data_IF_309073472498
#
_entry.id   IF_309073472498
#
_cell.length_a   1.000
_cell.length_b   1.000
_cell.length_c   1.000
_cell.angle_alpha   90.00
_cell.angle_beta   90.00
_cell.angle_gamma   90.00
#
_symmetry.space_group_name_H-M   'P 1'
#
loop_
_entity.id
_entity.type
_entity.pdbx_description
1 polymer ?
#
# COMPACT_ATOMS: atom_id res chain seq x y z
N UNK A 1 -15.95 -21.30 16.56
CA UNK A 1 -15.88 -20.61 15.03
C UNK A 1 -15.23 -19.53 15.13
N UNK A 2 -13.74 -19.07 16.42
CA UNK A 2 -13.25 -18.01 16.36
C UNK A 2 -11.98 -18.33 17.28
N UNK A 3 -10.92 -19.41 16.59
CA UNK A 3 -9.72 -19.52 17.09
C UNK A 3 -8.42 -19.57 15.87
N UNK A 4 -8.66 -18.90 14.19
CA UNK A 4 -8.12 -19.09 13.95
C UNK A 4 -6.91 -18.46 12.78
N UNK A 5 -7.18 -16.66 13.40
CA UNK A 5 -6.86 -15.68 12.37
C UNK A 5 -5.63 -14.37 14.05
N UNK A 6 -4.95 -15.39 14.30
CA UNK A 6 -3.55 -14.85 14.64
C UNK A 6 -2.72 -15.56 14.25
N UNK A 7 -2.69 -15.41 12.74
CA UNK A 7 -1.54 -16.04 11.99
C UNK A 7 -0.86 -14.76 11.40
N UNK A 8 0.47 -14.84 11.84
CA UNK A 8 1.53 -13.94 11.64
C UNK A 8 1.69 -13.30 9.98
N UNK A 9 1.86 -14.69 9.62
CA UNK A 9 1.93 -14.95 7.89
C UNK A 9 0.38 -13.81 7.41
N UNK A 10 -0.75 -14.22 7.87
CA UNK A 10 -2.03 -13.31 7.15
C UNK A 10 -1.93 -12.45 7.73
N UNK A 11 -1.34 -11.92 8.90
CA UNK A 11 -1.68 -10.47 9.04
C UNK A 11 -0.24 -9.84 8.53
N UNK A 12 0.51 -10.22 8.32
CA UNK A 12 2.32 -9.62 7.26
C UNK A 12 1.45 -9.60 5.89
N UNK A 13 0.56 -10.63 5.45
CA UNK A 13 -0.51 -10.66 4.35
C UNK A 13 -1.35 -9.70 3.98
N UNK A 14 -2.35 -9.11 4.90
CA UNK A 14 -2.87 -8.40 4.91
C UNK A 14 -2.36 -7.24 4.94
N UNK A 15 -1.80 -6.51 5.24
CA UNK A 15 -0.44 -5.36 5.69
C UNK A 15 0.03 -5.19 4.08
N UNK A 16 0.72 -5.97 3.53
CA UNK A 16 1.04 -5.95 2.22
C UNK A 16 0.28 -5.76 0.93
N UNK A 17 -1.27 -6.44 1.37
CA UNK A 17 -2.25 -5.96 0.46
C UNK A 17 -2.87 -4.76 0.41
N UNK A 18 -3.11 -3.82 1.71
CA UNK A 18 -3.19 -2.99 2.44
C UNK A 18 -2.96 -1.74 1.80
N UNK A 19 -1.40 -1.85 1.81
CA UNK A 19 -0.14 -1.09 1.32
C UNK A 19 -0.17 -1.00 -0.25
N UNK A 20 -0.64 -2.05 -1.10
CA UNK A 20 -1.00 -2.32 -2.79
C UNK A 20 -1.77 -1.02 -2.94
N UNK A 21 -2.70 -1.52 -2.45
CA UNK A 21 -4.45 -0.92 -2.43
C UNK A 21 -4.38 0.50 -2.63
N UNK A 22 -3.72 0.84 -1.26
CA UNK A 22 -3.10 2.49 -0.91
C UNK A 22 -2.55 3.36 -1.94
N UNK A 23 -1.15 2.37 -2.49
CA UNK A 23 -0.76 2.71 -3.56
C UNK A 23 -1.31 3.47 -5.53
N UNK A 24 -2.08 2.29 -5.35
CA UNK A 24 -3.26 2.26 -6.17
C UNK A 24 -3.99 3.30 -6.61
N UNK A 25 -4.74 3.45 -5.48
CA UNK A 25 -5.90 4.32 -4.86
C UNK A 25 -5.33 5.64 -4.85
N UNK A 26 -3.53 5.74 -4.51
CA UNK A 26 -3.36 7.45 -5.00
C UNK A 26 -2.76 7.50 -6.22
N UNK A 27 -2.28 6.69 -6.83
CA UNK A 27 -1.90 6.66 -8.04
C UNK A 27 -3.18 7.52 -9.20
N UNK A 28 -4.77 6.51 -8.67
CA UNK A 28 -6.02 7.34 -9.43
C UNK A 28 -6.29 8.32 -9.31
N UNK A 29 -6.07 8.82 -7.32
CA UNK A 29 -6.52 10.49 -7.32
C UNK A 29 -5.24 11.15 -7.76
N UNK A 30 -3.99 10.81 -8.01
CA UNK A 30 -2.87 11.97 -8.31
C UNK A 30 -3.61 12.45 -9.84
N UNK A 31 -4.15 12.00 -10.60
CA UNK A 31 -5.35 11.94 -12.08
C UNK A 31 -6.13 13.16 -11.64
N UNK A 32 -6.78 12.94 -10.66
CA UNK A 32 -7.71 14.44 -10.07
C UNK A 32 -7.22 15.16 -9.53
N UNK A 33 -6.17 14.91 -8.66
CA UNK A 33 -5.56 16.27 -8.29
C UNK A 33 -4.63 17.30 -9.75
N UNK A 34 -4.80 16.31 -10.66
CA UNK A 34 -3.68 16.93 -11.94
C UNK A 34 -5.20 17.69 -13.04
N UNK A 35 -6.36 16.90 -12.66
CA UNK A 35 -7.53 17.85 -13.36
C UNK A 35 -7.63 19.25 -12.71
N UNK A 36 -8.14 18.71 -11.61
CA UNK A 36 -8.13 20.04 -10.72
C UNK A 36 -6.50 20.97 -10.23
N UNK A 37 -5.58 20.84 -11.25
CA UNK A 37 -4.64 21.74 -10.77
C UNK A 37 -4.19 22.15 -9.48
N UNK A 38 -4.29 21.07 -8.87
CA UNK A 38 -3.60 21.21 -7.55
C UNK A 38 -2.49 20.42 -7.47
N UNK A 39 -1.08 20.74 -7.52
CA UNK A 39 0.42 20.45 -7.34
C UNK A 39 0.84 19.58 -6.33
N UNK A 40 -0.04 20.79 -5.36
CA UNK A 40 0.80 20.44 -3.85
C UNK A 40 -0.10 18.89 -3.15
N UNK A 41 -1.34 18.66 -3.92
CA UNK A 41 -2.35 17.65 -3.57
C UNK A 41 -1.67 16.61 -4.54
N UNK A 42 -1.44 16.53 -5.71
CA UNK A 42 -0.89 15.41 -6.45
C UNK A 42 0.66 15.03 -5.96
N UNK A 43 1.19 16.07 -5.48
CA UNK A 43 2.21 15.75 -4.71
C UNK A 43 2.30 14.58 -3.50
N UNK A 44 1.62 14.88 -2.70
CA UNK A 44 0.97 14.36 -1.32
C UNK A 44 0.55 13.04 -1.86
N UNK A 45 -0.17 12.70 -2.72
CA UNK A 45 -0.67 11.34 -3.43
C UNK A 45 0.44 10.40 -3.75
N UNK A 46 1.98 11.08 -4.70
CA UNK A 46 3.21 10.59 -5.38
C UNK A 46 3.65 10.12 -3.77
N UNK A 47 3.84 10.67 -3.21
CA UNK A 47 4.61 10.37 -1.69
C UNK A 47 3.68 9.49 -1.10
N UNK A 48 2.98 9.48 -0.85
CA UNK A 48 1.87 8.27 -0.24
C UNK A 48 1.84 6.71 -1.44
N UNK A 49 1.92 7.13 -2.34
CA UNK A 49 1.92 6.09 -3.55
C UNK A 49 3.49 5.33 -3.36
N UNK A 50 4.52 5.82 -3.51
CA UNK A 50 5.74 5.94 -3.25
C UNK A 50 6.34 5.27 -1.84
N UNK A 51 5.84 5.60 -0.71
CA UNK A 51 6.02 4.74 0.47
C UNK A 51 5.29 3.80 0.85
N UNK A 52 4.42 3.54 0.04
CA UNK A 52 3.42 2.22 0.19
C UNK A 52 4.11 1.11 -0.84
N UNK A 53 4.39 1.84 -1.60
CA UNK A 53 4.94 0.68 -3.08
C UNK A 53 6.36 0.45 -1.80
N UNK A 54 7.23 1.12 -1.47
CA UNK A 54 8.36 0.73 -0.72
C UNK A 54 7.80 -0.45 0.50
N UNK A 55 6.95 -0.34 1.03
CA UNK A 55 6.03 -0.82 1.94
C UNK A 55 6.00 -2.54 1.66
N UNK A 56 5.10 -2.47 0.47
CA UNK A 56 5.07 -3.89 -0.55
C UNK A 56 6.16 -4.45 -0.37
N UNK A 57 7.24 -3.64 -1.27
CA UNK A 57 7.98 -4.54 -1.88
C UNK A 57 9.38 -4.94 -0.57
N UNK A 58 9.21 -4.17 0.82
CA UNK A 58 9.67 -4.92 1.95
C UNK A 58 8.54 -6.09 2.95
N UNK A 59 7.86 -5.78 2.64
CA UNK A 59 6.86 -7.02 3.29
C UNK A 59 6.61 -7.89 1.95
N UNK A 60 7.07 -8.38 0.72
CA UNK A 60 7.14 -9.14 0.11
C UNK A 60 8.88 -9.99 0.28
N UNK A 61 9.63 -9.42 0.43
CA UNK A 61 10.95 -9.42 0.65
C UNK A 61 10.42 -10.40 2.13
N UNK A 62 10.08 -9.97 3.31
CA UNK A 62 9.59 -10.93 4.04
C UNK A 62 8.99 -11.92 4.41
N UNK A 63 8.04 -11.86 3.47
CA UNK A 63 7.07 -12.94 3.18
C UNK A 63 7.65 -14.04 2.24
N UNK A 64 8.82 -13.57 1.60
CA UNK A 64 9.36 -14.90 0.75
C UNK A 64 10.61 -15.87 1.51
N UNK A 65 11.65 -14.49 2.52
CA UNK A 65 12.06 -15.62 3.79
C UNK A 65 11.57 -16.41 4.75
N UNK A 66 10.29 -16.59 4.68
CA UNK A 66 9.28 -17.23 5.73
C UNK A 66 7.83 -18.20 5.29
N UNK A 67 8.50 -18.58 3.94
CA UNK A 67 7.48 -19.41 2.91
C UNK A 67 8.86 -20.42 2.31
#
# INVERSE_FOLDING_TARGET
MAEKLKNKDYDLISVIYNASQAAETCTLYMKDAEKEKDPEVKQFFNEVAEMNSNLVQRGRNLLKNRL
#
